data_IF_785791773808
#
_entry.id   IF_785791773808
#
_cell.length_a   1.000
_cell.length_b   1.000
_cell.length_c   1.000
_cell.angle_alpha   90.00
_cell.angle_beta   90.00
_cell.angle_gamma   90.00
#
_symmetry.space_group_name_H-M   'P 1'
#
loop_
_entity.id
_entity.type
_entity.pdbx_description
1 polymer ?
#
# COMPACT_ATOMS: atom_id res chain seq x y z
N UNK A 1 -0.78 13.11 1.67
CA UNK A 1 -0.60 12.08 1.27
C UNK A 1 -1.72 11.75 2.56
N UNK A 2 -2.79 10.84 2.56
CA UNK A 2 -3.41 10.28 3.66
C UNK A 2 -3.63 8.97 3.07
N UNK A 3 -2.74 8.17 3.18
CA UNK A 3 -2.49 6.35 3.08
C UNK A 3 -3.53 5.97 4.20
N UNK A 4 -4.61 6.58 4.61
CA UNK A 4 -5.51 5.55 5.70
C UNK A 4 -5.08 4.29 5.04
N UNK A 5 -4.92 3.39 6.58
CA UNK A 5 -5.12 2.41 7.07
C UNK A 5 -5.84 1.53 5.89
N UNK A 6 -5.35 0.18 5.76
CA UNK A 6 -5.71 -1.18 3.95
C UNK A 6 -6.58 -0.72 3.56
N UNK A 7 -6.81 -0.11 2.61
CA UNK A 7 -7.85 -0.58 1.70
C UNK A 7 -7.94 -1.56 1.30
N UNK A 8 -9.13 -1.93 1.41
CA UNK A 8 -9.56 -3.58 0.94
C UNK A 8 -10.79 -3.60 0.24
N UNK A 9 -11.03 -4.04 -0.69
CA UNK A 9 -12.42 -4.63 -1.80
C UNK A 9 -13.21 -5.48 -1.04
N UNK A 10 -14.28 -5.19 -0.87
CA UNK A 10 -14.89 -6.02 0.12
C UNK A 10 -16.16 -6.37 -0.67
N UNK A 11 -17.41 -7.44 -0.62
CA UNK A 11 -18.38 -7.44 -0.96
C UNK A 11 -19.50 -6.29 -1.20
N UNK A 12 -20.73 -5.51 -2.39
CA UNK A 12 -21.39 -4.65 -2.48
C UNK A 12 -22.04 -4.47 -0.82
N UNK A 13 -22.31 -5.41 0.04
CA UNK A 13 -23.50 -5.42 0.88
C UNK A 13 -23.24 -4.64 1.77
N UNK A 14 -24.44 -3.16 2.11
CA UNK A 14 -24.33 -2.01 2.24
C UNK A 14 -23.82 -2.41 4.11
N UNK A 15 -22.57 -1.89 4.14
CA UNK A 15 -22.77 -0.95 5.97
C UNK A 15 -23.61 -2.25 6.97
N UNK A 16 -23.20 -3.48 7.21
CA UNK A 16 -23.00 -3.50 8.91
C UNK A 16 -21.89 -3.81 9.49
N UNK A 17 -21.35 -2.92 10.36
CA UNK A 17 -19.92 -3.42 10.96
C UNK A 17 -19.59 -5.14 11.42
N UNK A 18 -21.12 -5.13 12.02
CA UNK A 18 -20.68 -7.13 12.19
C UNK A 18 -20.67 -7.81 10.75
N UNK A 19 -20.43 -7.25 9.34
CA UNK A 19 -20.49 -7.99 7.93
C UNK A 19 -19.34 -7.33 7.51
N UNK A 20 -18.40 -6.25 7.89
CA UNK A 20 -17.59 -5.96 7.47
C UNK A 20 -15.79 -6.82 8.25
N UNK A 21 -16.13 -7.49 9.60
CA UNK A 21 -15.69 -7.54 10.45
C UNK A 21 -15.30 -9.24 10.28
N UNK A 22 -15.70 -9.83 9.20
CA UNK A 22 -15.70 -11.48 8.72
C UNK A 22 -15.09 -10.85 7.64
N UNK A 23 -13.54 -11.64 7.94
CA UNK A 23 -12.43 -11.83 6.84
C UNK A 23 -12.89 -12.59 5.26
N UNK A 24 -13.63 -13.38 5.20
CA UNK A 24 -14.50 -14.36 4.16
C UNK A 24 -15.38 -13.23 3.35
N UNK A 25 -15.58 -11.63 3.81
CA UNK A 25 -16.02 -10.68 2.96
C UNK A 25 -15.13 -10.38 2.22
N UNK A 26 -13.77 -10.36 2.05
CA UNK A 26 -12.60 -9.72 1.98
C UNK A 26 -12.27 -9.75 0.55
N UNK A 27 -11.68 -9.93 -0.77
CA UNK A 27 -10.85 -10.18 -1.74
C UNK A 27 -9.74 -10.15 -1.43
N UNK A 28 -9.16 -11.35 -1.03
CA UNK A 28 -7.78 -12.19 -1.41
C UNK A 28 -6.99 -12.24 -2.60
N UNK A 29 -5.89 -11.66 -2.73
CA UNK A 29 -4.97 -12.03 -3.98
C UNK A 29 -4.56 -13.70 -3.78
N UNK A 30 -5.14 -14.35 -4.84
CA UNK A 30 -4.51 -16.06 -4.31
C UNK A 30 -3.51 -16.67 -5.03
N UNK A 31 -2.51 -15.34 -5.59
CA UNK A 31 -1.74 -15.49 -6.65
C UNK A 31 -0.42 -14.95 -5.99
N UNK A 32 -0.28 -15.04 -4.67
CA UNK A 32 0.30 -14.81 -3.93
C UNK A 32 0.70 -15.83 -3.02
N UNK A 33 1.50 -16.25 -3.36
CA UNK A 33 2.48 -17.72 -2.47
C UNK A 33 3.26 -16.82 -1.71
N UNK A 34 3.56 -17.04 -0.23
CA UNK A 34 2.45 -17.96 0.39
C UNK A 34 1.96 -17.86 1.15
N UNK A 35 1.22 -15.93 1.59
CA UNK A 35 0.33 -15.43 2.22
C UNK A 35 -0.86 -14.75 1.63
N UNK A 36 -1.98 -15.14 1.62
CA UNK A 36 -3.12 -14.41 1.36
C UNK A 36 -3.60 -12.94 1.80
N UNK A 37 -3.05 -12.29 0.61
CA UNK A 37 -2.84 -10.84 1.16
C UNK A 37 -4.63 -9.98 0.12
N UNK A 38 -4.68 -8.97 0.85
CA UNK A 38 -5.39 -8.19 0.73
C UNK A 38 -5.64 -6.89 -0.80
N UNK A 39 -6.55 -7.43 -1.31
CA UNK A 39 -5.87 -6.45 -2.90
C UNK A 39 -6.09 -4.74 -2.60
N UNK A 40 -5.48 -4.25 -2.81
CA UNK A 40 -5.12 -2.81 -2.58
C UNK A 40 -6.17 -1.96 -3.29
N UNK A 41 -7.18 -0.96 -2.70
CA UNK A 41 -7.83 -0.48 -3.87
C UNK A 41 -7.47 0.91 -3.36
N UNK A 42 -8.45 1.51 -4.58
CA UNK A 42 -8.89 3.56 -4.34
C UNK A 42 -9.99 3.78 -5.09
N UNK A 43 -10.79 4.78 -4.19
CA UNK A 43 -12.09 5.14 -5.40
C UNK A 43 -11.40 6.95 -6.01
N UNK A 44 -9.90 7.03 -5.91
CA UNK A 44 -9.27 8.16 -6.80
C UNK A 44 -9.54 7.43 -8.35
N UNK A 45 -9.53 8.53 -9.53
CA UNK A 45 -9.60 8.24 -11.11
C UNK A 45 -8.51 7.74 -11.28
N UNK A 46 -7.56 7.33 -10.83
CA UNK A 46 -6.42 6.51 -11.60
C UNK A 46 -6.00 5.83 -10.30
N UNK A 47 -6.60 5.18 -9.15
CA UNK A 47 -6.26 4.37 -8.11
C UNK A 47 -6.79 2.94 -8.83
N UNK A 48 -6.78 1.87 -8.14
CA UNK A 48 -7.01 0.69 -8.52
C UNK A 48 -8.34 0.50 -8.07
N UNK A 49 -9.21 0.26 -9.41
CA UNK A 49 -10.69 0.14 -8.75
C UNK A 49 -11.00 -1.78 -8.29
N UNK A 50 -11.81 -1.71 -7.47
CA UNK A 50 -12.63 -3.00 -7.11
C UNK A 50 -13.14 -3.73 -8.44
N UNK A 51 -13.19 -5.28 -9.11
CA UNK A 51 -14.34 -5.83 -9.73
C UNK A 51 -15.43 -5.25 -9.14
N UNK A 52 -16.55 -6.00 -10.09
CA UNK A 52 -18.10 -5.94 -9.80
C UNK A 52 -18.19 -6.70 -8.95
N UNK A 53 -19.55 -6.14 -8.29
CA UNK A 53 -20.17 -6.61 -6.99
C UNK A 53 -18.99 -6.15 -5.42
N UNK A 54 -18.25 -5.78 -5.88
CA UNK A 54 -16.97 -5.13 -4.89
C UNK A 54 -16.79 -3.40 -4.26
N UNK A 55 -16.89 -3.06 -3.45
CA UNK A 55 -16.74 -1.60 -3.05
C UNK A 55 -15.36 -1.58 -2.63
N UNK A 56 -14.50 -0.58 -2.39
CA UNK A 56 -13.49 0.00 -1.90
C UNK A 56 -13.49 0.49 -0.77
N UNK A 57 -13.32 0.10 0.44
CA UNK A 57 -13.54 0.41 2.00
C UNK A 57 -12.17 0.95 2.24
N UNK A 58 -12.16 1.81 3.52
CA UNK A 58 -11.02 2.39 3.98
C UNK A 58 -10.79 2.08 5.64
N UNK A 59 -9.79 1.70 6.01
CA UNK A 59 -9.21 1.33 7.27
C UNK A 59 -10.15 0.84 8.05
N UNK A 60 -10.43 -0.58 6.90
CA UNK A 60 -10.80 -1.96 7.21
C UNK A 60 -9.92 -2.98 6.91
N UNK A 61 -9.34 -4.03 8.00
CA UNK A 61 -8.50 -5.24 7.72
C UNK A 61 -6.87 -4.78 7.92
N UNK A 62 -6.25 -6.12 7.99
CA UNK A 62 -4.72 -5.20 8.54
C UNK A 62 -4.37 -4.95 7.08
N UNK A 63 -3.06 -4.05 7.41
CA UNK A 63 -2.07 -3.79 6.38
C UNK A 63 -1.78 -4.64 5.82
N UNK A 64 -1.23 -4.22 4.95
CA UNK A 64 -0.42 -4.98 3.82
C UNK A 64 0.96 -5.60 4.30
N UNK A 65 1.54 -6.61 4.15
CA UNK A 65 2.63 -7.33 4.81
C UNK A 65 2.34 -6.88 6.69
N UNK A 66 1.47 -7.63 7.18
CA UNK A 66 1.22 -7.68 8.82
C UNK A 66 1.26 -6.09 9.08
N UNK A 67 0.41 -5.14 8.57
CA UNK A 67 0.86 -4.01 9.07
C UNK A 67 2.11 -2.94 9.30
N UNK A 68 3.57 -3.79 8.74
CA UNK A 68 4.51 -2.98 8.67
C UNK A 68 4.69 -1.95 7.56
N UNK A 69 4.24 -1.92 6.52
CA UNK A 69 3.90 -1.20 4.99
C UNK A 69 3.34 -0.73 5.46
N UNK A 70 2.85 0.21 6.23
CA UNK A 70 2.03 1.84 6.90
C UNK A 70 2.77 2.70 6.46
N UNK A 71 2.01 4.34 6.36
CA UNK A 71 2.52 5.87 6.31
C UNK A 71 1.34 6.64 7.66
N UNK A 72 0.73 5.64 8.28
CA UNK A 72 0.18 6.58 9.40
C UNK A 72 0.70 6.92 10.97
N UNK A 73 2.02 5.58 11.08
CA UNK A 73 2.40 5.53 12.09
C UNK A 73 4.49 6.02 11.53
N UNK A 74 4.71 7.32 12.56
CA UNK A 74 6.11 7.71 12.16
C UNK A 74 7.20 6.65 11.87
N UNK A 75 7.26 5.37 12.56
CA UNK A 75 8.44 4.82 12.51
C UNK A 75 7.98 3.60 11.52
N UNK A 76 6.35 3.35 11.30
CA UNK A 76 6.64 2.69 9.94
C UNK A 76 6.60 3.13 8.77
N UNK A 77 6.24 4.41 8.53
CA UNK A 77 6.80 5.09 7.82
C UNK A 77 7.86 5.29 7.01
N UNK A 78 8.89 5.85 8.03
CA UNK A 78 10.51 5.82 8.19
C UNK A 78 10.75 4.53 7.39
N UNK A 79 10.41 3.56 8.31
CA UNK A 79 10.80 1.98 7.79
C UNK A 79 10.51 1.68 5.90
N UNK A 80 9.11 2.45 5.76
CA UNK A 80 8.73 2.18 4.11
C UNK A 80 9.83 2.99 3.77
N UNK A 81 9.68 3.90 4.16
CA UNK A 81 10.69 5.18 3.13
C UNK A 81 12.02 4.93 3.16
N UNK A 82 12.68 4.06 4.29
CA UNK A 82 13.73 3.68 4.02
C UNK A 82 13.94 2.48 2.98
N UNK A 83 12.90 1.60 2.50
CA UNK A 83 12.56 0.32 2.02
C UNK A 83 12.75 1.07 0.24
N UNK A 84 12.13 1.92 0.13
CA UNK A 84 12.36 2.90 -1.17
C UNK A 84 13.52 3.53 -1.60
N UNK A 85 14.31 3.99 -0.42
CA UNK A 85 15.80 4.79 -0.52
C UNK A 85 16.69 3.91 -0.89
N UNK A 86 16.28 2.32 -0.14
CA UNK A 86 17.55 1.49 -0.55
C UNK A 86 17.11 0.53 -2.20
N UNK A 87 16.27 0.90 -2.32
CA UNK A 87 15.57 0.03 -3.47
C UNK A 87 15.34 -1.23 -3.33
N UNK A 88 15.16 -1.89 -1.61
CA UNK A 88 14.88 -3.03 -1.17
C UNK A 88 13.45 -3.76 -1.14
N UNK A 89 13.39 -4.33 -2.07
CA UNK A 89 11.75 -5.09 -1.90
C UNK A 89 10.61 -3.77 -2.29
N UNK A 90 11.23 -3.24 -3.12
CA UNK A 90 10.39 -1.41 -3.20
C UNK A 90 9.32 -1.73 -4.11
N UNK A 91 9.11 -2.57 -5.20
CA UNK A 91 7.89 -3.17 -5.96
C UNK A 91 6.45 -3.03 -4.64
N UNK A 92 6.28 -4.08 -3.70
CA UNK A 92 5.26 -3.99 -2.87
C UNK A 92 4.69 -2.52 -2.29
N UNK A 93 5.56 -1.71 -1.69
CA UNK A 93 5.21 -0.53 -1.35
C UNK A 93 4.84 0.57 -2.50
N UNK A 94 5.41 0.24 -3.69
CA UNK A 94 4.91 1.39 -5.22
C UNK A 94 4.50 0.56 -5.19
N UNK A 95 3.69 -0.18 -5.49
CA UNK A 95 2.28 -0.90 -5.82
C UNK A 95 1.23 -0.89 -4.84
N UNK A 96 1.61 -0.59 -3.78
CA UNK A 96 0.36 -0.32 -2.63
C UNK A 96 0.14 1.36 -2.32
N UNK A 97 1.78 2.42 -3.20
CA UNK A 97 0.88 3.57 -3.18
C UNK A 97 0.14 4.21 -4.48
N UNK A 98 0.62 3.13 -5.01
CA UNK A 98 0.18 3.77 -6.86
C UNK A 98 -1.65 3.20 -6.54
N UNK A 99 -1.95 1.93 -5.98
CA UNK A 99 -3.35 1.44 -6.15
C UNK A 99 -3.89 2.14 -5.13
N UNK A 100 -3.55 3.29 -3.99
CA UNK A 100 -4.52 3.77 -2.96
C UNK A 100 -4.78 5.21 -3.29
N UNK A 101 -3.21 5.90 -4.27
CA UNK A 101 -3.30 6.85 -4.10
C UNK A 101 -3.50 7.68 -5.31
N UNK A 102 -3.28 9.14 -6.04
CA UNK A 102 -3.19 9.74 -7.00
C UNK A 102 -1.81 9.63 -7.81
N UNK A 103 -1.60 9.93 -9.00
CA UNK A 103 -0.77 9.74 -9.81
C UNK A 103 0.41 10.47 -9.79
N UNK A 104 0.28 11.33 -8.88
CA UNK A 104 1.76 12.50 -8.16
C UNK A 104 2.08 11.85 -6.88
N UNK A 105 1.70 10.69 -6.84
CA UNK A 105 2.53 9.84 -5.71
C UNK A 105 3.91 9.08 -6.18
N UNK A 106 3.14 8.54 -7.80
CA UNK A 106 4.52 8.39 -8.29
C UNK A 106 5.95 8.91 -8.53
N UNK A 107 5.44 10.88 -8.77
CA UNK A 107 6.22 11.71 -8.78
C UNK A 107 7.02 11.66 -7.82
N UNK A 108 6.40 11.82 -6.33
CA UNK A 108 6.93 11.93 -5.31
C UNK A 108 8.10 10.32 -5.09
N UNK A 109 7.62 9.43 -5.37
CA UNK A 109 8.60 8.13 -5.42
C UNK A 109 10.04 8.32 -6.63
N UNK A 110 9.58 9.08 -7.49
CA UNK A 110 11.03 8.88 -8.31
C UNK A 110 12.21 9.83 -7.91
N UNK A 111 11.35 10.88 -7.17
CA UNK A 111 12.22 11.58 -6.40
C UNK A 111 13.20 11.65 -5.26
N UNK A 112 12.23 10.72 -4.22
CA UNK A 112 12.83 9.90 -3.25
C UNK A 112 13.98 9.05 -3.83
N UNK A 113 13.71 8.07 -5.01
CA UNK A 113 14.26 7.05 -5.29
C UNK A 113 15.69 7.56 -5.97
N UNK A 114 15.43 8.27 -6.28
CA UNK A 114 16.52 9.42 -7.36
C UNK A 114 17.86 9.65 -6.01
N UNK A 115 17.21 11.10 -5.01
CA UNK A 115 17.78 11.09 -3.38
C UNK A 115 18.36 10.57 -3.07
N UNK A 116 17.99 9.52 -2.98
CA UNK A 116 18.37 8.13 -1.78
C UNK A 116 19.63 7.35 -2.53
N UNK A 117 19.02 6.87 -4.42
CA UNK A 117 20.52 6.75 -4.86
C UNK A 117 21.88 7.66 -4.55
N UNK A 118 21.84 8.99 -5.17
CA UNK A 118 22.68 9.90 -4.77
C UNK A 118 23.26 9.68 -3.38
N UNK A 119 22.23 9.94 -2.20
CA UNK A 119 23.11 9.83 -1.09
C UNK A 119 24.14 8.54 -0.96
N UNK A 120 23.51 7.28 -0.77
CA UNK A 120 24.11 5.81 -0.58
C UNK A 120 25.36 5.92 -1.72
N UNK A 121 25.34 6.44 -2.47
CA UNK A 121 26.60 6.25 -3.67
C UNK A 121 27.61 6.80 -2.87
N UNK A 122 27.16 8.37 -2.69
CA UNK A 122 28.21 9.58 -2.18
C UNK A 122 28.74 8.52 -0.58
N UNK A 123 27.51 7.81 -0.08
CA UNK A 123 28.13 7.84 1.37
C UNK A 123 29.11 6.36 0.97
N UNK A 124 28.90 5.31 0.26
CA UNK A 124 30.13 4.46 -0.06
C UNK A 124 31.26 5.35 -0.74
N UNK A 125 31.26 6.38 -1.44
CA UNK A 125 32.57 6.64 -2.18
C UNK A 125 33.85 7.77 -1.20
N UNK A 126 32.40 8.20 0.35
CA UNK A 126 33.25 8.49 0.77
C UNK A 126 34.49 8.26 1.82
N UNK A 127 34.02 6.63 1.90
CA UNK A 127 34.91 5.44 2.76
C UNK A 127 35.62 4.83 1.97
#
# INVERSE_FOLDING_TARGET
>A
MNIRNATACSDNILSKQKWINQENNWLLRKDSYPVEEHVPCGNGSFSRLCPEGYVCLKDIGESFANGWTNFNDFLYSMLTTFQLLTTDFWERPYDLILSTTSPLSVLFCIIVIYLGFYYLLNLMLAV
#
